data_IF_724263227083
#
_entry.id   IF_724263227083
#
_cell.length_a   1.000
_cell.length_b   1.000
_cell.length_c   1.000
_cell.angle_alpha   90.00
_cell.angle_beta   90.00
_cell.angle_gamma   90.00
#
_symmetry.space_group_name_H-M   'P 1'
#
loop_
_entity.id
_entity.type
_entity.pdbx_description
1 polymer ?
#
# COMPACT_ATOMS: atom_id res chain seq x y z
N UNK A 1 -18.83 5.57 -14.86
CA UNK A 1 -17.90 4.30 -14.61
C UNK A 1 -17.13 4.73 -13.53
N UNK A 2 -16.88 4.26 -12.33
CA UNK A 2 -16.99 4.42 -11.03
C UNK A 2 -15.12 3.54 -11.20
N UNK A 3 -13.84 4.30 -10.73
CA UNK A 3 -12.52 3.55 -10.92
C UNK A 3 -11.80 3.98 -9.47
N UNK A 4 -11.44 2.75 -8.95
CA UNK A 4 -10.35 2.98 -8.01
C UNK A 4 -8.85 1.80 -7.74
N UNK A 5 -8.11 2.74 -7.54
CA UNK A 5 -6.94 2.12 -7.41
C UNK A 5 -6.22 2.34 -6.03
N UNK A 6 -6.43 0.40 -5.61
CA UNK A 6 -5.49 0.23 -4.20
C UNK A 6 -3.77 0.46 -4.23
N UNK A 7 -3.19 0.81 -3.65
CA UNK A 7 -1.64 0.53 -3.11
C UNK A 7 -1.32 -0.40 -1.57
N UNK A 8 -0.56 -1.02 -2.03
CA UNK A 8 -0.33 -2.00 -1.44
C UNK A 8 0.96 -2.58 -1.38
N UNK A 9 2.26 -2.32 -1.02
CA UNK A 9 3.48 -2.81 -1.44
C UNK A 9 3.97 -4.35 -1.57
N UNK A 10 3.34 -4.63 -0.10
CA UNK A 10 3.48 -6.28 -0.41
C UNK A 10 1.65 -7.26 0.01
N UNK A 11 1.54 -7.51 -0.99
CA UNK A 11 0.04 -8.03 -1.04
C UNK A 11 -0.35 -9.74 -0.58
N UNK A 12 -0.72 -10.14 0.49
CA UNK A 12 -0.59 -10.95 0.82
C UNK A 12 -2.70 -11.36 0.70
N UNK A 13 -2.67 -12.65 1.59
CA UNK A 13 -4.27 -13.15 1.58
C UNK A 13 -5.30 -12.15 1.56
N UNK A 14 -5.52 -11.40 2.50
CA UNK A 14 -6.24 -10.44 3.25
C UNK A 14 -6.45 -9.08 2.35
N UNK A 15 -5.27 -8.55 1.58
CA UNK A 15 -5.51 -7.69 0.32
C UNK A 15 -6.14 -8.41 -0.36
N UNK A 16 -6.07 -9.81 -0.85
CA UNK A 16 -6.90 -10.01 -2.35
C UNK A 16 -8.31 -9.88 -1.97
N UNK A 17 -8.54 -10.08 -0.77
CA UNK A 17 -9.96 -10.49 -0.46
C UNK A 17 -10.40 -8.89 -0.17
N UNK A 18 -9.69 -8.28 0.04
CA UNK A 18 -10.10 -6.46 0.06
C UNK A 18 -10.34 -6.13 -0.99
N UNK A 19 -9.08 -6.40 -2.20
CA UNK A 19 -9.22 -6.00 -3.72
C UNK A 19 -10.45 -6.56 -4.37
N UNK A 20 -11.34 -7.54 -4.25
CA UNK A 20 -11.93 -8.59 -4.90
C UNK A 20 -13.16 -7.77 -4.40
N UNK A 21 -13.43 -7.57 -3.10
CA UNK A 21 -14.60 -6.93 -2.63
C UNK A 21 -14.69 -5.22 -3.51
N UNK A 22 -13.91 -5.22 -3.32
CA UNK A 22 -14.27 -3.58 -4.35
C UNK A 22 -14.68 -3.89 -5.57
N UNK A 23 -14.77 -4.63 -6.61
CA UNK A 23 -15.29 -5.21 -7.40
C UNK A 23 -16.48 -5.05 -7.49
N UNK A 24 -17.57 -5.35 -6.19
CA UNK A 24 -18.82 -4.66 -6.10
C UNK A 24 -19.53 -3.81 -6.23
N UNK A 25 -18.35 -2.91 -5.85
CA UNK A 25 -18.90 -1.22 -6.28
C UNK A 25 -18.30 -0.53 -7.23
N UNK A 26 -17.19 -0.68 -8.17
CA UNK A 26 -16.45 -0.26 -8.48
C UNK A 26 -15.96 -1.12 -10.24
N UNK A 27 -16.48 -0.28 -11.39
CA UNK A 27 -16.15 -0.88 -12.42
C UNK A 27 -14.62 -1.34 -12.81
N UNK A 28 -13.77 -0.44 -12.42
CA UNK A 28 -12.22 -0.82 -13.18
C UNK A 28 -11.34 -0.44 -11.25
N UNK A 29 -11.00 -1.87 -11.37
CA UNK A 29 -10.34 -2.25 -9.79
C UNK A 29 -8.79 -2.08 -10.36
N UNK A 30 -7.87 -1.66 -9.42
CA UNK A 30 -6.32 -1.66 -10.40
C UNK A 30 -6.02 -1.74 -8.60
N UNK A 31 -4.90 -2.74 -8.46
CA UNK A 31 -3.76 -3.35 -7.75
C UNK A 31 -2.46 -2.69 -8.14
N UNK A 32 -1.77 -1.67 -7.00
CA UNK A 32 -0.51 -1.76 -7.31
C UNK A 32 0.17 -2.12 -5.99
N UNK A 33 1.14 -3.07 -6.13
CA UNK A 33 2.22 -4.05 -5.65
C UNK A 33 3.42 -4.02 -6.53
N UNK A 34 4.06 -4.62 -5.11
CA UNK A 34 5.60 -4.91 -5.84
C UNK A 34 5.62 -6.43 -5.36
N UNK A 35 4.76 -6.95 -4.48
CA UNK A 35 5.17 -8.37 -4.27
C UNK A 35 3.21 -9.03 -3.89
N UNK A 36 2.64 -10.06 -4.70
CA UNK A 36 1.45 -10.85 -4.44
C UNK A 36 1.69 -12.10 -4.15
N UNK A 37 1.18 -12.47 -3.14
CA UNK A 37 1.45 -13.78 -2.57
C UNK A 37 -0.26 -14.60 -2.41
N UNK A 38 -0.18 -15.29 -3.28
CA UNK A 38 -1.30 -16.05 -4.01
C UNK A 38 -0.83 -17.50 -3.47
N UNK A 39 -1.36 -17.51 -2.35
CA UNK A 39 -1.19 -18.93 -1.56
C UNK A 39 -2.46 -20.07 -1.25
N UNK A 40 -3.61 -18.76 -0.95
CA UNK A 40 -4.68 -19.37 -0.46
C UNK A 40 -6.30 -18.69 -1.16
N UNK A 41 -5.82 -17.48 -1.93
CA UNK A 41 -6.60 -16.88 -2.52
C UNK A 41 -6.73 -16.65 -3.71
N UNK A 42 -7.51 -16.60 -4.60
CA UNK A 42 -7.40 -16.15 -5.71
C UNK A 42 -7.51 -14.45 -6.23
N UNK A 43 -6.82 -14.21 -7.10
CA UNK A 43 -7.17 -12.69 -7.39
C UNK A 43 -7.94 -12.86 -8.64
N UNK A 44 -9.09 -11.70 -8.52
CA UNK A 44 -9.76 -11.93 -10.03
C UNK A 44 -9.45 -11.05 -10.94
N UNK A 45 -9.52 -12.41 -12.43
CA UNK A 45 -8.60 -11.62 -13.29
C UNK A 45 -9.60 -10.16 -13.62
N UNK A 46 -10.29 -9.81 -13.23
CA UNK A 46 -11.03 -8.10 -13.81
C UNK A 46 -10.00 -7.62 -12.98
N UNK A 47 -9.42 -7.94 -11.98
CA UNK A 47 -7.95 -6.78 -11.16
C UNK A 47 -6.95 -6.82 -11.93
N UNK A 48 -7.11 -5.32 -12.80
CA UNK A 48 -5.76 -4.67 -13.50
C UNK A 48 -4.27 -4.72 -12.26
N UNK A 49 -3.20 -5.68 -12.50
CA UNK A 49 -2.16 -5.20 -11.34
C UNK A 49 -1.26 -4.69 -12.27
N UNK A 50 -0.57 -3.25 -11.55
CA UNK A 50 0.50 -2.81 -12.07
C UNK A 50 1.51 -2.94 -11.08
N UNK A 51 2.53 -3.53 -11.18
CA UNK A 51 3.62 -4.17 -10.83
C UNK A 51 4.49 -2.50 -10.13
N UNK A 52 5.04 -2.50 -8.94
CA UNK A 52 6.00 -1.78 -8.73
C UNK A 52 7.45 -2.55 -8.22
N UNK A 53 8.30 -1.95 -7.34
CA UNK A 53 9.73 -3.13 -7.22
C UNK A 53 9.25 -3.20 -6.13
N UNK A 54 9.18 -4.68 -5.48
CA UNK A 54 9.31 -5.74 -4.47
C UNK A 54 9.94 -5.33 -3.68
N UNK A 55 9.26 -5.06 -2.15
CA UNK A 55 9.88 -4.71 -0.97
C UNK A 55 11.09 -5.61 -0.68
N UNK A 56 12.23 -5.45 -0.24
CA UNK A 56 13.54 -6.50 0.15
C UNK A 56 13.85 -6.29 1.08
N UNK A 57 13.50 -7.13 2.26
CA UNK A 57 13.99 -7.47 3.68
C UNK A 57 15.63 -7.79 3.79
N UNK A 58 16.51 -7.71 2.85
CA UNK A 58 17.51 -8.73 3.20
C UNK A 58 18.43 -7.85 4.19
N UNK A 59 18.22 -6.21 4.05
CA UNK A 59 19.19 -5.34 4.43
C UNK A 59 18.24 -4.13 5.47
N UNK A 60 18.65 -3.18 6.13
CA UNK A 60 17.84 -2.05 6.31
C UNK A 60 18.09 -0.80 5.25
N UNK A 61 19.18 -0.96 4.68
CA UNK A 61 19.31 -0.68 3.56
C UNK A 61 18.70 -0.64 2.49
N UNK A 62 18.95 -2.01 2.10
CA UNK A 62 17.83 -2.19 0.67
C UNK A 62 16.24 -2.10 0.84
N UNK A 63 16.15 -2.09 2.34
CA UNK A 63 14.64 -2.18 2.86
C UNK A 63 13.84 -0.54 2.34
N UNK A 64 15.16 0.38 3.06
CA UNK A 64 14.56 1.99 2.82
C UNK A 64 15.09 2.41 1.45
N UNK A 65 15.84 1.65 0.87
CA UNK A 65 16.17 2.20 -0.86
C UNK A 65 14.71 1.39 -1.91
N UNK A 66 13.92 0.39 -1.77
CA UNK A 66 13.40 -0.45 -2.09
C UNK A 66 12.20 0.36 -2.03
N UNK A 67 11.90 0.72 -0.55
CA UNK A 67 10.63 1.44 -0.18
C UNK A 67 10.91 2.92 -0.56
N UNK A 68 11.58 3.61 -0.52
CA UNK A 68 11.63 5.18 -1.32
C UNK A 68 11.49 5.01 -2.59
N UNK A 69 12.08 3.86 -3.63
CA UNK A 69 12.06 3.82 -5.00
C UNK A 69 10.57 3.29 -5.39
N UNK A 70 9.96 2.23 -4.69
CA UNK A 70 8.51 2.01 -4.77
C UNK A 70 7.77 2.76 -4.72
N UNK A 71 7.49 3.81 -3.34
CA UNK A 71 7.01 5.06 -3.15
C UNK A 71 6.82 5.99 -4.32
N UNK A 72 8.15 6.24 -5.11
CA UNK A 72 8.35 7.12 -6.22
C UNK A 72 7.57 6.39 -7.27
N UNK A 73 7.48 5.14 -7.66
CA UNK A 73 6.98 4.58 -8.55
C UNK A 73 5.40 4.47 -8.40
N UNK A 74 4.97 4.56 -6.92
CA UNK A 74 3.58 4.89 -7.22
C UNK A 74 2.83 6.03 -7.41
N UNK A 75 3.90 6.61 -6.92
CA UNK A 75 3.47 8.79 -7.05
C UNK A 75 3.49 8.89 -8.38
N UNK A 76 4.39 8.69 -9.23
CA UNK A 76 4.11 8.46 -11.02
C UNK A 76 2.96 7.91 -11.61
N UNK A 77 2.82 6.79 -11.08
CA UNK A 77 1.47 6.36 -11.91
C UNK A 77 0.22 6.46 -11.07
N UNK A 78 0.31 7.30 -10.55
CA UNK A 78 -1.11 8.14 -9.29
C UNK A 78 -1.61 9.31 -10.33
N UNK A 79 -0.19 9.99 -10.46
CA UNK A 79 0.38 10.97 -11.35
C UNK A 79 -1.09 11.47 -12.59
N UNK A 80 0.35 10.04 -13.95
CA UNK A 80 0.12 9.86 -15.03
C UNK A 80 -0.62 8.86 -15.55
N UNK A 81 -0.77 7.63 -14.43
CA UNK A 81 -1.84 6.94 -15.37
C UNK A 81 -3.08 6.39 -14.41
N UNK A 82 -3.46 6.93 -13.23
CA UNK A 82 -4.79 6.57 -12.69
C UNK A 82 -4.76 8.05 -11.97
N UNK A 83 -4.77 9.14 -12.78
CA UNK A 83 -5.61 10.40 -12.36
C UNK A 83 -6.73 10.48 -12.04
N UNK A 84 -7.75 9.51 -12.57
CA UNK A 84 -9.29 9.92 -12.60
C UNK A 84 -9.55 8.99 -11.79
N UNK A 85 -9.12 7.65 -10.72
CA UNK A 85 -9.07 7.18 -9.84
C UNK A 85 -9.08 7.33 -8.47
N UNK A 86 -10.20 6.93 -7.65
CA UNK A 86 -10.18 7.04 -6.34
C UNK A 86 -9.05 6.07 -5.67
N UNK A 87 -8.37 7.22 -4.80
CA UNK A 87 -7.28 6.46 -4.41
C UNK A 87 -7.27 5.89 -2.74
N UNK A 88 -6.99 4.45 -3.01
CA UNK A 88 -6.79 4.02 -1.60
C UNK A 88 -5.50 3.17 -1.46
N UNK A 89 -5.25 4.13 -0.02
CA UNK A 89 -3.50 3.11 0.31
C UNK A 89 -4.09 1.95 1.85
N UNK A 90 -3.02 1.49 1.52
CA UNK A 90 -2.95 0.74 2.40
C UNK A 90 -1.96 1.19 3.39
N UNK A 91 -1.56 0.75 5.05
CA UNK A 91 -0.65 1.20 5.67
C UNK A 91 0.64 0.66 5.11
N UNK A 92 0.51 -0.39 4.29
CA UNK A 92 1.84 -0.76 3.94
C UNK A 92 2.37 -0.82 2.51
N UNK A 93 3.70 0.67 2.41
CA UNK A 93 4.14 1.19 3.10
C UNK A 93 4.15 2.07 3.95
N UNK A 94 4.54 1.99 5.43
CA UNK A 94 4.08 3.22 6.22
C UNK A 94 3.96 4.73 5.42
N UNK A 95 3.19 5.53 5.60
CA UNK A 95 3.53 7.03 5.19
C UNK A 95 3.00 6.97 4.08
N UNK A 96 2.69 5.87 2.98
CA UNK A 96 2.60 6.29 1.41
C UNK A 96 1.21 7.29 1.50
N UNK A 97 0.20 7.00 2.34
CA UNK A 97 -0.80 8.29 2.37
C UNK A 97 -0.37 9.55 1.98
N UNK A 98 0.79 10.02 2.92
CA UNK A 98 1.48 11.20 2.56
C UNK A 98 1.44 11.84 0.97
N UNK A 99 1.56 10.65 0.45
CA UNK A 99 1.58 11.60 -1.14
C UNK A 99 0.36 11.62 -1.78
N UNK A 100 -0.77 11.72 -0.84
CA UNK A 100 -2.01 12.15 -1.63
C UNK A 100 -2.18 13.33 -1.01
N UNK A 101 -1.33 13.59 0.24
CA UNK A 101 -1.30 15.35 -0.02
C UNK A 101 -1.22 16.43 -1.13
N UNK A 102 0.22 15.67 -1.47
CA UNK A 102 0.90 16.35 -2.94
C UNK A 102 -0.49 16.21 -4.11
N UNK A 103 -0.87 15.03 -4.10
CA UNK A 103 -1.94 14.86 -5.29
C UNK A 103 -3.44 15.71 -5.13
N UNK A 104 -3.35 16.35 -4.22
CA UNK A 104 -4.38 17.46 -3.73
C UNK A 104 -6.01 16.62 -4.56
N UNK A 105 -6.21 15.40 -4.11
CA UNK A 105 -7.27 14.60 -4.42
C UNK A 105 -8.11 13.82 -3.33
N UNK A 106 -9.09 13.22 -3.39
CA UNK A 106 -9.45 12.21 -2.02
C UNK A 106 -8.97 10.83 -2.44
N UNK A 107 -8.84 10.70 -0.89
CA UNK A 107 -8.08 9.41 -0.79
C UNK A 107 -8.66 8.29 0.32
N UNK A 108 -8.66 7.63 0.40
CA UNK A 108 -9.22 6.61 1.74
C UNK A 108 -7.76 6.16 2.20
N UNK A 109 -8.15 5.44 2.93
CA UNK A 109 -6.82 4.70 4.01
C UNK A 109 -7.72 3.23 4.73
N UNK A 110 -6.79 2.43 4.77
CA UNK A 110 -6.98 1.18 5.71
C UNK A 110 -5.78 0.69 5.90
N UNK A 111 -6.09 0.86 7.60
CA UNK A 111 -5.32 0.86 8.66
C UNK A 111 -5.01 -0.61 8.83
N UNK A 112 -4.05 -1.51 8.55
CA UNK A 112 -3.34 -2.76 8.90
C UNK A 112 -3.04 -2.69 10.48
N UNK A 113 -1.74 -1.91 10.24
CA UNK A 113 -0.71 -1.91 11.32
C UNK A 113 -0.81 -0.58 12.88
N UNK A 114 -0.92 0.30 13.15
CA UNK A 114 -0.62 1.13 14.18
C UNK A 114 0.62 1.31 14.75
N UNK A 115 1.57 2.05 13.87
CA UNK A 115 2.37 2.41 14.48
C UNK A 115 2.71 3.67 15.36
N UNK A 116 3.51 3.85 16.20
CA UNK A 116 4.52 3.31 16.38
C UNK A 116 4.30 1.62 17.53
N UNK A 117 3.07 1.78 17.79
CA UNK A 117 2.69 0.18 18.87
C UNK A 117 3.01 -1.43 18.23
N UNK A 118 3.11 -0.81 17.04
CA UNK A 118 3.45 -2.33 16.35
C UNK A 118 4.79 -2.86 16.49
N UNK A 119 5.71 -1.98 16.77
CA UNK A 119 7.40 -1.61 16.54
C UNK A 119 7.52 -2.08 18.02
N UNK A 120 6.77 -1.78 19.44
CA UNK A 120 6.55 -2.09 20.89
C UNK A 120 6.70 -3.67 21.11
N UNK A 121 5.04 -3.98 20.00
CA UNK A 121 5.11 -5.99 20.29
C UNK A 121 5.91 -6.41 19.65
N UNK A 122 6.87 -6.14 19.00
CA UNK A 122 8.17 -6.84 17.80
C UNK A 122 8.81 -6.63 18.64
N UNK A 123 9.39 -6.14 20.04
CA UNK A 123 10.64 -5.93 20.83
C UNK A 123 11.32 -4.82 20.36
N UNK A 124 11.54 -4.43 19.13
CA UNK A 124 12.23 -3.22 18.22
C UNK A 124 12.97 -2.34 19.08
N UNK A 125 12.26 -1.49 19.68
CA UNK A 125 11.99 -0.49 20.39
C UNK A 125 12.12 -0.61 22.27
N UNK A 126 12.49 -0.88 22.93
CA UNK A 126 12.39 -1.11 24.63
C UNK A 126 12.27 1.12 24.47
N UNK A 127 12.77 1.82 23.62
CA UNK A 127 12.84 3.36 24.29
C UNK A 127 11.88 4.34 24.64
N UNK A 128 11.25 4.74 25.71
CA UNK A 128 9.88 5.53 26.04
C UNK A 128 10.02 6.71 25.05
N UNK A 129 10.98 7.13 24.63
CA UNK A 129 11.46 8.60 23.82
C UNK A 129 10.33 8.71 22.99
N UNK A 130 10.55 7.76 21.92
CA UNK A 130 9.70 7.61 21.06
C UNK A 130 7.99 7.51 20.63
N UNK A 131 7.85 7.51 22.10
CA UNK A 131 6.44 7.08 22.73
C UNK A 131 5.79 8.18 23.08
N UNK A 132 6.74 9.10 24.05
CA UNK A 132 6.26 10.21 24.35
C UNK A 132 6.31 11.83 23.82
N UNK A 133 6.55 11.48 22.13
CA UNK A 133 6.67 12.59 21.12
C UNK A 133 5.38 12.56 20.39
N UNK A 134 4.26 11.26 20.26
CA UNK A 134 3.02 11.25 19.31
C UNK A 134 1.91 10.72 20.38
#
# INVERSE_FOLDING_TARGET
>A
MRKVVLVNHSSGYLMIDIVNAYLIKYDKVVLISGSIKVTERVLDDRIIVSKIIAYNRSSSLKRLLTWCWGTLQVYFKLLLKYRDYEVVFVTNPPMSYLLALGLKRKFSVIVYDVYPEALKNVGITSNNFLFRTW
#
